data_IF_195696884587
#
_entry.id   IF_195696884587
#
_cell.length_a   1.000
_cell.length_b   1.000
_cell.length_c   1.000
_cell.angle_alpha   90.00
_cell.angle_beta   90.00
_cell.angle_gamma   90.00
#
_symmetry.space_group_name_H-M   'P 1'
#
loop_
_entity.id
_entity.type
_entity.pdbx_description
1 polymer ?
#
# COMPACT_ATOMS: atom_id res chain seq x y z
N UNK A 1 28.35 -20.04 30.13
CA UNK A 1 28.42 -20.20 28.28
C UNK A 1 27.62 -19.15 28.41
N UNK A 2 27.80 -18.17 27.50
CA UNK A 2 26.93 -16.83 27.25
C UNK A 2 26.22 -16.67 25.78
N UNK A 3 24.72 -16.62 25.76
CA UNK A 3 23.94 -16.70 24.91
C UNK A 3 24.69 -15.91 23.09
N UNK A 4 25.32 -16.86 22.52
CA UNK A 4 25.61 -16.36 21.14
C UNK A 4 24.06 -15.66 20.71
N UNK A 5 24.49 -14.15 20.35
CA UNK A 5 23.48 -13.23 19.74
C UNK A 5 23.52 -13.25 18.44
N UNK A 6 21.81 -13.72 17.95
CA UNK A 6 22.07 -14.31 16.53
C UNK A 6 21.05 -12.84 16.06
N UNK A 7 21.80 -11.67 16.81
CA UNK A 7 21.69 -10.69 16.03
C UNK A 7 22.52 -9.87 15.28
N UNK A 8 24.06 -10.37 15.67
CA UNK A 8 24.99 -10.37 14.46
C UNK A 8 25.04 -10.77 13.28
N UNK A 9 24.41 -12.26 12.54
CA UNK A 9 24.06 -12.00 11.33
C UNK A 9 23.33 -11.83 10.36
N UNK A 10 22.27 -11.03 10.46
CA UNK A 10 21.31 -10.26 9.66
C UNK A 10 21.86 -9.10 9.68
N UNK A 11 22.86 -8.16 10.35
CA UNK A 11 23.41 -7.01 9.59
C UNK A 11 24.31 -7.19 8.80
N UNK A 12 25.27 -8.54 8.80
CA UNK A 12 26.39 -8.55 8.73
C UNK A 12 26.34 -8.55 7.34
N UNK A 13 25.54 -9.76 6.90
CA UNK A 13 24.81 -9.55 5.51
C UNK A 13 24.53 -8.71 4.72
N UNK A 14 23.79 -7.55 5.36
CA UNK A 14 23.32 -6.54 5.00
C UNK A 14 24.60 -5.54 4.54
N UNK A 15 25.53 -5.30 5.48
CA UNK A 15 26.79 -4.53 5.25
C UNK A 15 27.84 -5.27 4.13
N UNK A 16 27.85 -6.42 4.15
CA UNK A 16 28.58 -7.21 3.08
C UNK A 16 27.51 -7.04 1.48
N UNK A 17 26.90 -6.94 1.41
CA UNK A 17 25.20 -6.87 0.71
C UNK A 17 25.96 -5.07 -0.11
N UNK A 18 25.76 -4.29 0.58
CA UNK A 18 25.88 -3.00 0.43
C UNK A 18 27.48 -2.37 -0.68
N UNK A 19 28.46 -3.48 -0.19
CA UNK A 19 29.68 -3.18 -1.19
C UNK A 19 29.89 -3.59 -2.66
N UNK A 20 28.60 -4.44 -2.96
CA UNK A 20 29.01 -4.84 -4.86
C UNK A 20 27.36 -4.90 -5.30
N UNK A 21 26.63 -4.68 -4.73
CA UNK A 21 25.23 -4.16 -5.24
C UNK A 21 24.22 -3.19 -5.81
N UNK A 22 25.16 -2.26 -6.16
CA UNK A 22 24.46 -0.97 -6.72
C UNK A 22 24.23 -0.98 -8.32
N UNK A 23 24.10 -2.32 -8.82
CA UNK A 23 23.61 -2.09 -10.15
C UNK A 23 22.22 -3.14 -10.10
N UNK A 24 21.97 -3.74 -9.49
CA UNK A 24 20.40 -4.48 -9.88
C UNK A 24 19.54 -4.29 -8.95
N UNK A 25 18.03 -3.79 -9.14
CA UNK A 25 17.19 -3.14 -8.11
C UNK A 25 16.39 -4.36 -7.43
N UNK A 26 16.36 -5.32 -8.57
CA UNK A 26 15.69 -6.79 -8.01
C UNK A 26 16.81 -7.76 -6.84
N UNK A 27 18.13 -7.72 -7.31
CA UNK A 27 19.22 -8.25 -6.15
C UNK A 27 18.94 -7.42 -4.87
N UNK A 28 19.18 -6.10 -5.36
CA UNK A 28 18.68 -5.21 -3.70
C UNK A 28 17.62 -5.47 -2.71
N UNK A 29 16.23 -5.48 -3.80
CA UNK A 29 14.82 -5.95 -3.44
C UNK A 29 15.11 -7.39 -2.55
N UNK A 30 15.37 -8.32 -3.21
CA UNK A 30 15.74 -9.85 -2.16
C UNK A 30 16.29 -9.69 -1.16
N UNK A 31 17.21 -8.72 -0.91
CA UNK A 31 19.27 -8.45 -0.31
C UNK A 31 18.12 -7.98 1.15
N UNK A 32 17.14 -6.73 0.62
CA UNK A 32 16.75 -6.27 1.53
C UNK A 32 15.45 -7.31 2.46
N UNK A 33 14.78 -7.65 1.60
CA UNK A 33 13.75 -8.58 2.27
C UNK A 33 14.19 -9.87 2.90
N UNK A 34 15.03 -10.41 2.44
CA UNK A 34 15.63 -11.12 3.78
C UNK A 34 16.28 -10.43 4.65
N UNK A 35 16.94 -9.35 4.65
CA UNK A 35 17.64 -8.78 6.11
C UNK A 35 16.20 -8.66 7.22
N UNK A 36 14.69 -8.32 6.70
CA UNK A 36 13.70 -7.33 7.08
C UNK A 36 13.12 -8.60 7.88
N UNK A 37 12.78 -10.22 7.16
CA UNK A 37 12.57 -11.44 7.85
C UNK A 37 13.68 -11.32 8.96
N UNK A 38 15.18 -11.50 8.49
CA UNK A 38 15.84 -12.53 9.57
C UNK A 38 15.42 -11.60 10.64
N UNK A 39 15.72 -10.03 10.57
CA UNK A 39 15.79 -9.19 11.65
C UNK A 39 13.94 -9.20 12.24
N UNK A 40 13.08 -9.30 12.22
CA UNK A 40 11.87 -9.57 12.15
C UNK A 40 10.95 -10.86 12.57
N UNK A 41 11.95 -11.95 12.43
CA UNK A 41 11.39 -13.49 12.32
C UNK A 41 10.43 -13.52 13.67
N UNK A 42 10.76 -13.09 14.74
CA UNK A 42 9.26 -13.21 15.77
C UNK A 42 8.24 -12.76 15.55
N UNK A 43 7.85 -11.91 14.33
CA UNK A 43 6.56 -11.49 13.83
C UNK A 43 6.02 -12.43 12.30
N UNK A 44 6.96 -12.47 11.40
CA UNK A 44 7.01 -12.97 10.34
C UNK A 44 7.49 -14.53 10.17
N UNK A 45 6.87 -15.59 9.36
CA UNK A 45 7.28 -16.60 9.29
C UNK A 45 7.87 -16.82 7.53
N UNK A 46 7.50 -15.81 7.15
CA UNK A 46 8.16 -15.66 5.55
C UNK A 46 7.76 -14.12 5.01
N UNK A 47 8.70 -13.59 3.60
CA UNK A 47 7.84 -12.82 3.04
C UNK A 47 8.08 -13.01 2.11
N UNK A 48 7.38 -12.90 1.00
CA UNK A 48 7.48 -13.57 -0.11
C UNK A 48 7.27 -12.34 -1.43
N UNK A 49 7.17 -12.15 -3.01
CA UNK A 49 6.58 -11.80 -3.48
C UNK A 49 5.33 -12.68 -3.98
N UNK A 50 4.31 -11.85 -4.61
CA UNK A 50 2.93 -12.48 -5.35
C UNK A 50 3.49 -12.86 -7.01
N UNK A 51 3.44 -14.10 -7.53
CA UNK A 51 3.34 -14.92 -8.81
C UNK A 51 3.00 -14.01 -9.99
N UNK A 52 2.17 -12.47 -9.62
CA UNK A 52 1.87 -12.03 -10.90
C UNK A 52 2.96 -10.82 -10.72
N UNK A 53 4.23 -10.96 -10.13
CA UNK A 53 4.89 -9.86 -10.12
C UNK A 53 5.49 -9.56 -11.29
N UNK A 54 5.52 -8.34 -11.62
CA UNK A 54 6.40 -7.92 -13.06
C UNK A 54 7.27 -6.51 -12.49
N UNK A 55 8.53 -6.93 -12.50
CA UNK A 55 9.38 -5.68 -12.99
C UNK A 55 9.55 -4.82 -13.99
N UNK A 56 10.08 -3.46 -13.74
CA UNK A 56 9.95 -2.38 -14.48
C UNK A 56 11.38 -2.72 -15.14
N UNK A 57 11.34 -2.39 -16.58
CA UNK A 57 12.79 -2.56 -17.16
C UNK A 57 13.71 -1.44 -16.99
N UNK A 58 13.27 -0.05 -16.52
CA UNK A 58 14.35 0.75 -15.81
C UNK A 58 13.59 1.24 -14.47
N UNK A 59 14.38 1.62 -13.44
CA UNK A 59 13.60 2.13 -12.55
C UNK A 59 15.05 2.53 -11.64
N UNK A 60 14.63 3.70 -10.81
CA UNK A 60 16.00 4.49 -10.26
C UNK A 60 15.54 4.37 -9.00
N UNK A 61 16.51 3.80 -8.24
CA UNK A 61 16.54 3.55 -6.56
C UNK A 61 16.62 5.04 -5.87
N UNK A 62 15.66 5.16 -5.72
CA UNK A 62 15.07 6.00 -4.02
C UNK A 62 16.01 5.47 -3.07
N UNK A 63 17.17 5.83 -2.94
CA UNK A 63 18.28 6.05 -1.85
C UNK A 63 17.75 6.85 -0.27
N UNK A 64 16.20 7.83 -0.43
CA UNK A 64 15.87 7.67 1.07
C UNK A 64 14.68 6.77 1.38
N UNK A 65 14.52 5.88 0.63
CA UNK A 65 13.48 4.72 0.61
C UNK A 65 14.74 3.69 1.73
N UNK A 66 15.43 3.46 1.13
CA UNK A 66 16.93 2.64 1.27
C UNK A 66 17.46 3.06 2.76
N UNK A 67 17.64 4.42 3.24
CA UNK A 67 18.03 4.73 4.10
C UNK A 67 16.99 5.06 5.05
N UNK A 68 15.88 4.65 5.05
CA UNK A 68 14.69 5.02 5.97
C UNK A 68 14.60 3.48 6.42
N UNK A 69 14.57 2.31 5.90
CA UNK A 69 14.52 1.18 5.51
C UNK A 69 15.83 0.62 7.16
N UNK A 70 17.34 1.14 6.45
CA UNK A 70 18.39 0.74 6.47
C UNK A 70 18.77 1.20 8.07
N UNK A 71 17.97 2.32 8.72
CA UNK A 71 18.30 3.50 9.98
C UNK A 71 17.41 2.10 10.83
N UNK A 72 15.68 1.51 10.21
CA UNK A 72 14.99 0.91 10.92
C UNK A 72 15.37 -0.25 10.93
N UNK A 73 16.41 -0.87 10.09
CA UNK A 73 17.15 -2.61 10.23
C UNK A 73 18.55 -2.00 11.85
N UNK A 74 18.93 -0.90 11.59
CA UNK A 74 20.13 -0.80 12.43
C UNK A 74 19.54 -0.48 13.92
N UNK A 75 18.56 0.09 13.76
CA UNK A 75 17.76 0.58 15.13
C UNK A 75 17.99 -0.98 16.17
N UNK A 76 18.41 -0.17 17.45
CA UNK A 76 18.95 -1.17 18.65
C UNK A 76 17.65 -1.14 19.93
N UNK A 77 16.34 0.01 19.74
CA UNK A 77 15.51 -0.14 21.08
C UNK A 77 15.29 -1.50 21.47
N UNK A 78 15.60 -1.61 22.53
CA UNK A 78 15.34 -3.19 23.74
C UNK A 78 13.64 -3.13 24.19
N UNK A 79 13.27 -3.34 23.20
CA UNK A 79 11.32 -3.07 23.74
C UNK A 79 10.41 -3.80 22.26
N UNK A 80 9.27 -4.86 22.90
CA UNK A 80 8.36 -5.39 22.43
C UNK A 80 7.56 -3.96 21.30
N UNK A 81 6.99 -3.29 22.04
CA UNK A 81 6.62 -1.97 21.61
C UNK A 81 7.28 -1.45 20.65
N UNK A 82 9.00 -1.22 20.49
CA UNK A 82 9.62 -0.60 20.03
C UNK A 82 10.07 -1.26 18.65
N UNK A 83 10.09 -2.69 18.57
CA UNK A 83 10.21 -4.04 17.57
C UNK A 83 9.15 -3.83 16.96
N UNK A 84 7.76 -3.43 17.47
CA UNK A 84 6.92 -3.40 16.46
C UNK A 84 6.31 -2.45 15.69
N UNK A 85 6.54 -1.06 16.41
CA UNK A 85 7.05 0.49 15.37
C UNK A 85 7.99 0.24 14.19
N UNK A 86 8.97 -0.28 14.77
CA UNK A 86 10.51 -0.53 13.77
C UNK A 86 10.24 -1.22 12.79
N UNK A 87 9.41 -2.61 13.16
CA UNK A 87 8.53 -3.43 11.82
C UNK A 87 7.76 -3.02 11.02
N UNK A 88 6.52 -1.93 11.19
CA UNK A 88 5.52 -1.37 10.94
C UNK A 88 6.08 -0.42 9.61
N UNK A 89 7.03 0.47 10.20
CA UNK A 89 8.32 1.38 9.33
C UNK A 89 8.93 0.68 8.41
N UNK A 90 9.28 -0.36 8.80
CA UNK A 90 10.24 -0.69 7.51
C UNK A 90 9.63 -1.32 6.69
N UNK A 91 8.23 -2.23 7.18
CA UNK A 91 6.95 -3.03 6.08
C UNK A 91 6.94 -1.91 5.15
N UNK A 92 6.22 -0.72 5.44
CA UNK A 92 5.67 0.36 4.78
C UNK A 92 7.00 0.86 4.05
N UNK A 93 8.34 0.75 4.26
CA UNK A 93 9.07 1.19 3.05
C UNK A 93 9.68 0.63 2.10
N UNK A 94 9.65 -0.67 2.68
CA UNK A 94 9.62 -2.02 1.85
C UNK A 94 8.39 -2.29 0.55
N UNK A 95 7.28 -2.33 1.13
CA UNK A 95 5.62 -2.05 0.05
C UNK A 95 6.36 -1.16 -0.88
N UNK A 96 6.50 0.22 -0.31
CA UNK A 96 6.99 1.61 -0.93
C UNK A 96 7.74 0.78 -2.10
N UNK A 97 8.69 1.03 -1.44
CA UNK A 97 9.98 0.21 -2.62
C UNK A 97 9.82 -0.73 -3.68
N UNK A 98 9.03 -1.94 -3.19
CA UNK A 98 8.52 -2.45 -4.12
C UNK A 98 7.76 -2.05 -5.03
N UNK A 99 6.78 -1.43 -4.94
CA UNK A 99 6.16 -0.74 -5.94
C UNK A 99 6.72 -0.17 -6.93
N UNK A 100 7.88 0.73 -6.60
CA UNK A 100 8.58 1.45 -7.16
C UNK A 100 9.33 0.50 -7.99
N UNK A 101 9.60 -0.38 -7.92
CA UNK A 101 9.88 -1.65 -8.88
C UNK A 101 9.38 -1.58 -9.82
N UNK A 102 8.66 -2.10 -9.44
CA UNK A 102 7.37 -3.16 -9.95
C UNK A 102 6.17 -2.33 -11.06
N UNK A 103 5.78 -3.24 -12.08
CA UNK A 103 4.46 -2.67 -12.52
C UNK A 103 3.09 -3.53 -11.90
N UNK A 104 3.46 -4.36 -11.57
CA UNK A 104 2.23 -5.27 -11.26
C UNK A 104 2.70 -6.08 -9.77
N UNK A 105 1.78 -6.69 -9.16
CA UNK A 105 2.04 -7.61 -7.82
C UNK A 105 2.31 -6.92 -6.50
N UNK A 106 2.53 -8.09 -5.71
CA UNK A 106 2.75 -7.08 -4.24
C UNK A 106 3.79 -8.29 -2.95
N UNK A 107 3.98 -7.82 -2.30
CA UNK A 107 4.81 -8.38 -1.08
C UNK A 107 3.46 -8.97 -0.30
N UNK A 108 4.17 -10.54 0.13
CA UNK A 108 2.88 -11.45 0.89
C UNK A 108 4.03 -11.37 1.90
N UNK A 109 2.93 -10.83 3.43
CA UNK A 109 3.41 -11.10 4.78
C UNK A 109 3.02 -12.24 5.32
N UNK A 110 3.65 -13.72 5.58
CA UNK A 110 2.76 -14.71 6.48
C UNK A 110 3.51 -14.54 7.99
N UNK A 111 2.50 -14.28 8.93
CA UNK A 111 2.83 -13.75 10.13
C UNK A 111 2.78 -14.81 10.90
N UNK A 112 3.65 -14.71 11.83
CA UNK A 112 3.04 -15.64 12.91
C UNK A 112 1.93 -15.77 13.80
N UNK A 113 1.05 -17.03 14.38
CA UNK A 113 0.30 -16.40 14.99
C UNK A 113 -0.07 -15.69 15.96
N UNK A 114 1.33 -15.96 17.15
CA UNK A 114 1.31 -15.04 17.97
C UNK A 114 1.56 -13.59 18.15
N UNK A 115 1.43 -13.17 16.48
CA UNK A 115 1.67 -11.78 15.91
C UNK A 115 0.45 -10.64 15.79
N UNK A 116 -0.51 -12.05 15.34
CA UNK A 116 -1.89 -11.44 15.38
C UNK A 116 -2.90 -11.31 16.27
N UNK A 117 -3.62 -10.14 16.22
CA UNK A 117 -4.66 -10.06 17.52
C UNK A 117 -5.85 -10.09 16.53
N UNK A 118 -7.00 -10.41 18.09
CA UNK A 118 -8.46 -9.48 17.85
C UNK A 118 -8.75 -8.57 17.71
N UNK A 119 -9.75 -7.64 16.39
CA UNK A 119 -10.41 -6.81 16.27
C UNK A 119 -10.25 -5.79 17.92
N UNK A 120 -11.18 -6.70 18.71
CA UNK A 120 -11.49 -6.17 20.32
C UNK A 120 -10.30 -5.63 21.17
N UNK A 121 -9.13 -6.72 20.45
CA UNK A 121 -7.46 -5.65 21.12
C UNK A 121 -7.44 -4.82 20.02
N UNK A 122 -7.43 -4.96 18.98
CA UNK A 122 -6.68 -3.55 18.30
C UNK A 122 -7.57 -2.65 18.50
N UNK A 123 -9.05 -2.64 18.27
CA UNK A 123 -9.51 -1.00 18.39
C UNK A 123 -9.29 -0.51 20.14
N UNK A 124 -9.27 -1.63 21.21
CA UNK A 124 -9.28 -0.92 22.45
C UNK A 124 -7.23 -0.66 22.52
N UNK A 125 -6.45 -0.75 22.02
CA UNK A 125 -5.43 -0.54 22.19
C UNK A 125 -4.92 0.50 21.42
N UNK A 126 -5.72 1.00 19.86
CA UNK A 126 -5.44 2.38 19.17
C UNK A 126 -6.62 3.02 19.56
N UNK A 127 -7.56 3.02 20.51
CA UNK A 127 -8.58 3.84 21.16
C UNK A 127 -9.80 3.84 19.83
N UNK A 128 -9.61 3.50 19.03
CA UNK A 128 -11.11 3.19 17.88
C UNK A 128 -12.38 2.36 18.23
N UNK A 129 -13.34 3.05 17.65
CA UNK A 129 -14.44 1.74 17.31
C UNK A 129 -14.41 1.19 16.16
N UNK A 130 -14.94 -0.53 16.10
CA UNK A 130 -14.88 -1.16 15.29
C UNK A 130 -15.32 -0.66 14.15
N UNK A 131 -15.98 0.18 13.46
CA UNK A 131 -16.70 1.01 12.28
C UNK A 131 -15.53 1.31 11.64
N UNK A 132 -14.46 2.45 13.24
CA UNK A 132 -13.42 3.19 12.44
C UNK A 132 -12.60 2.25 11.36
N UNK A 133 -12.23 1.05 12.48
CA UNK A 133 -11.56 0.00 11.95
C UNK A 133 -11.75 -0.85 10.30
N UNK A 134 -12.97 -1.26 10.74
CA UNK A 134 -13.71 -2.14 9.46
C UNK A 134 -13.45 -0.58 8.12
N UNK A 135 -13.88 0.62 8.14
CA UNK A 135 -13.58 2.08 7.37
C UNK A 135 -11.94 1.91 7.26
N UNK A 136 -11.03 1.60 7.95
CA UNK A 136 -9.59 1.61 7.63
C UNK A 136 -9.50 0.44 7.10
N UNK A 137 -9.70 -0.73 6.99
CA UNK A 137 -9.16 -1.98 6.38
C UNK A 137 -9.53 -1.24 4.81
N UNK A 138 -10.91 -0.87 4.61
CA UNK A 138 -11.23 -0.75 3.48
C UNK A 138 -10.21 0.32 2.48
N UNK A 139 -9.29 1.52 3.52
CA UNK A 139 -8.71 2.18 3.16
C UNK A 139 -7.24 1.72 2.85
N UNK A 140 -6.91 0.43 3.26
CA UNK A 140 -5.88 -0.65 3.23
C UNK A 140 -5.05 -1.14 4.24
N UNK A 141 -5.28 -0.47 5.42
CA UNK A 141 -5.26 -1.46 6.74
C UNK A 141 -4.92 -3.10 6.25
N UNK A 142 -4.39 -3.54 6.60
CA UNK A 142 -3.71 -4.99 6.77
C UNK A 142 -5.01 -5.94 8.02
N UNK A 143 -5.77 -6.98 7.13
CA UNK A 143 -6.17 -7.77 7.70
C UNK A 143 -6.03 -9.03 6.95
N UNK A 144 -5.71 -10.28 7.48
CA UNK A 144 -5.49 -11.26 7.31
C UNK A 144 -6.94 -12.27 7.37
N UNK A 145 -7.56 -12.54 6.44
CA UNK A 145 -8.88 -13.46 6.14
C UNK A 145 -8.91 -14.86 6.85
N UNK A 146 -7.73 -15.56 6.46
CA UNK A 146 -8.04 -16.99 6.61
C UNK A 146 -7.22 -17.38 8.29
N UNK A 147 -6.89 -15.92 9.09
CA UNK A 147 -6.10 -16.67 10.64
C UNK A 147 -7.91 -16.13 11.52
N UNK A 148 -8.71 -16.51 10.67
CA UNK A 148 -9.97 -16.38 12.12
C UNK A 148 -10.11 -15.43 13.04
N UNK A 149 -10.53 -15.59 13.66
CA UNK A 149 -10.46 -14.42 15.03
C UNK A 149 -9.18 -13.42 15.28
N UNK A 150 -8.26 -14.42 15.14
CA UNK A 150 -6.98 -13.12 15.05
C UNK A 150 -6.25 -12.82 13.55
N UNK A 151 -7.36 -11.78 13.17
CA UNK A 151 -6.93 -11.63 11.82
C UNK A 151 -6.00 -10.12 11.72
N UNK A 152 -5.67 -9.29 12.68
CA UNK A 152 -4.75 -8.23 12.34
C UNK A 152 -3.36 -8.28 13.01
N UNK A 153 -2.37 -7.75 12.46
CA UNK A 153 -1.12 -8.25 12.34
C UNK A 153 -0.71 -6.89 13.67
N UNK A 154 -0.54 -6.96 14.88
CA UNK A 154 -0.10 -6.04 15.74
C UNK A 154 0.53 -4.68 15.44
N UNK A 155 1.52 -4.72 14.66
CA UNK A 155 1.38 -3.17 14.02
C UNK A 155 0.93 -2.55 13.51
N UNK A 156 -0.16 -2.65 13.24
CA UNK A 156 -1.75 -2.08 12.44
C UNK A 156 -1.57 -0.82 14.13
N UNK A 157 -1.53 -1.26 15.08
CA UNK A 157 -1.54 -0.44 16.26
C UNK A 157 -0.73 0.88 16.30
N UNK A 158 0.37 0.88 15.26
CA UNK A 158 1.25 1.85 15.29
C UNK A 158 1.01 2.61 14.30
N UNK A 159 0.14 2.23 12.94
CA UNK A 159 -0.21 3.15 12.08
C UNK A 159 -1.52 3.91 12.10
N UNK A 160 -2.62 3.05 13.74
CA UNK A 160 -3.74 3.60 13.70
C UNK A 160 -3.52 5.31 14.43
N UNK A 161 -2.65 4.76 15.64
CA UNK A 161 -2.20 6.23 16.47
C UNK A 161 -2.08 7.16 15.88
N UNK A 162 -1.50 7.35 14.98
CA UNK A 162 -1.22 8.81 13.50
C UNK A 162 -1.76 8.66 12.07
N UNK A 163 -3.11 10.17 12.58
CA UNK A 163 -2.99 10.46 11.19
C UNK A 163 -2.21 10.18 9.90
N UNK A 164 -1.23 10.70 10.07
CA UNK A 164 -0.11 10.75 9.20
C UNK A 164 0.43 9.26 8.32
N UNK A 165 0.65 8.51 9.51
CA UNK A 165 0.74 7.12 8.85
C UNK A 165 -0.72 6.09 8.44
N UNK A 166 -2.04 6.71 8.73
CA UNK A 166 -3.01 6.59 7.91
C UNK A 166 -3.36 6.88 6.74
N UNK A 167 -2.83 8.21 6.68
CA UNK A 167 -2.53 8.36 4.86
C UNK A 167 -1.74 7.65 4.53
N UNK A 168 -0.43 7.55 4.83
CA UNK A 168 0.51 7.36 4.14
C UNK A 168 0.14 5.62 3.81
N UNK A 169 -0.94 4.86 4.31
CA UNK A 169 -0.78 3.14 4.49
C UNK A 169 -2.38 3.55 3.13
N UNK A 170 -2.87 4.85 3.11
CA UNK A 170 -3.96 4.86 2.41
C UNK A 170 -3.28 5.02 0.91
N UNK A 171 -2.59 6.04 0.96
CA UNK A 171 -1.64 6.20 -0.46
C UNK A 171 -1.41 5.10 -0.59
N UNK A 172 -0.11 4.23 0.13
CA UNK A 172 0.20 3.06 -0.87
C UNK A 172 -1.00 1.86 -0.89
N UNK A 173 -2.17 2.27 -0.59
CA UNK A 173 -3.21 1.02 -1.35
C UNK A 173 -3.61 1.81 -2.49
N UNK A 174 -3.76 2.93 -2.71
CA UNK A 174 -3.99 3.40 -4.39
C UNK A 174 -3.28 3.02 -5.11
N UNK A 175 -1.89 3.31 -4.39
CA UNK A 175 -0.75 2.79 -5.54
C UNK A 175 -0.92 1.37 -6.18
N UNK A 176 -1.37 0.42 -4.63
CA UNK A 176 -1.62 -0.99 -5.47
C UNK A 176 -2.79 -1.14 -6.48
N UNK A 177 -3.79 -0.48 -5.85
CA UNK A 177 -4.92 -0.49 -6.86
C UNK A 177 -4.61 -0.32 -8.26
N UNK A 178 -4.10 1.14 -8.31
CA UNK A 178 -3.88 1.66 -10.05
C UNK A 178 -2.63 0.54 -10.31
N UNK A 179 -1.34 0.17 -9.66
CA UNK A 179 -1.00 -1.26 -10.40
C UNK A 179 -1.30 -2.22 -10.83
N UNK A 180 -2.30 -3.01 -10.11
CA UNK A 180 -3.16 -4.18 -10.01
C UNK A 180 -3.88 -3.90 -10.85
N UNK A 181 -5.08 -3.10 -11.28
CA UNK A 181 -6.16 -2.62 -11.78
C UNK A 181 -5.64 -3.25 -13.20
N UNK A 182 -6.03 -4.49 -13.74
CA UNK A 182 -6.29 -4.67 -15.52
C UNK A 182 -6.96 -3.95 -15.75
N UNK A 183 -6.51 -4.00 -17.22
CA UNK A 183 -7.37 -2.93 -17.97
C UNK A 183 -8.56 -3.05 -18.45
N UNK A 184 -9.30 -4.45 -18.33
CA UNK A 184 -10.50 -4.57 -18.20
C UNK A 184 -11.29 -4.22 -16.92
N UNK A 185 -10.96 -3.94 -16.21
CA UNK A 185 -11.18 -3.88 -14.52
C UNK A 185 -11.25 -1.97 -14.54
N UNK A 186 -10.25 -1.81 -15.30
CA UNK A 186 -10.62 0.17 -15.04
C UNK A 186 -11.31 0.20 -16.29
N UNK A 187 -11.35 0.33 -17.20
CA UNK A 187 -12.42 -0.21 -18.03
C UNK A 187 -14.14 0.03 -17.45
N UNK A 188 -14.17 -1.54 -16.44
CA UNK A 188 -15.69 -1.78 -15.81
C UNK A 188 -15.55 -0.78 -14.81
N UNK A 189 -14.12 -0.12 -13.97
CA UNK A 189 -14.88 0.67 -13.27
C UNK A 189 -15.37 2.21 -13.48
N UNK A 190 -14.73 2.38 -14.92
CA UNK A 190 -14.88 3.73 -15.49
C UNK A 190 -16.29 4.07 -15.80
N UNK A 191 -16.45 2.74 -16.70
CA UNK A 191 -18.39 2.67 -17.17
C UNK A 191 -19.21 2.28 -15.69
N UNK A 192 -18.24 2.11 -14.41
CA UNK A 192 -19.76 2.29 -13.22
C UNK A 192 -19.87 3.53 -12.97
N UNK A 193 -18.34 4.76 -12.93
CA UNK A 193 -18.54 5.63 -12.61
C UNK A 193 -19.33 6.62 -13.87
N UNK A 194 -19.20 6.49 -14.86
CA UNK A 194 -19.76 6.78 -15.87
C UNK A 194 -21.61 7.27 -15.63
N UNK A 195 -21.82 5.31 -15.38
CA UNK A 195 -23.52 5.01 -15.11
C UNK A 195 -23.92 5.63 -14.04
N UNK A 196 -23.18 6.60 -12.97
CA UNK A 196 -23.70 6.84 -11.66
C UNK A 196 -24.24 8.29 -12.21
N UNK A 197 -23.31 9.11 -13.20
CA UNK A 197 -23.67 10.26 -13.55
C UNK A 197 -24.76 9.88 -14.75
N UNK A 198 -24.95 9.33 -15.48
CA UNK A 198 -26.33 8.86 -16.24
C UNK A 198 -27.22 9.18 -15.51
N UNK A 199 -26.87 8.30 -14.18
CA UNK A 199 -28.13 8.09 -13.39
C UNK A 199 -28.62 9.40 -12.20
N UNK A 200 -27.62 9.74 -12.07
CA UNK A 200 -28.00 11.33 -10.97
C UNK A 200 -28.40 12.47 -12.08
N UNK A 201 -27.98 12.44 -13.48
CA UNK A 201 -28.74 13.21 -14.41
C UNK A 201 -29.86 12.97 -15.18
N UNK A 202 -30.15 11.16 -15.25
CA UNK A 202 -30.78 10.74 -15.91
C UNK A 202 -30.80 10.77 -17.48
N UNK A 203 -29.70 11.02 -17.70
CA UNK A 203 -29.70 11.29 -19.21
C UNK A 203 -28.18 10.91 -19.99
N UNK A 204 -27.70 11.43 -20.88
CA UNK A 204 -26.10 10.80 -21.51
C UNK A 204 -25.46 12.29 -21.10
N UNK A 205 -23.86 11.77 -21.63
CA UNK A 205 -23.37 13.31 -21.19
C UNK A 205 -23.72 14.20 -22.50
N UNK A 206 -23.90 13.75 -23.42
CA UNK A 206 -24.41 14.89 -24.69
C UNK A 206 -25.91 15.55 -24.21
N UNK A 207 -26.56 14.52 -23.48
CA UNK A 207 -27.95 15.60 -23.43
C UNK A 207 -28.25 16.17 -22.40
N UNK A 208 -27.64 15.63 -20.83
CA UNK A 208 -27.23 16.36 -19.71
C UNK A 208 -26.57 18.07 -20.14
N UNK A 209 -25.41 17.89 -20.77
CA UNK A 209 -24.55 19.09 -21.06
C UNK A 209 -24.74 19.66 -22.32
N UNK A 210 -25.87 19.50 -23.23
CA UNK A 210 -26.38 20.17 -24.60
C UNK A 210 -25.98 21.71 -24.17
N UNK A 211 -26.74 22.13 -23.64
CA UNK A 211 -26.56 23.51 -23.79
C UNK A 211 -25.07 24.19 -23.42
N UNK A 212 -24.27 23.60 -22.89
CA UNK A 212 -22.79 23.55 -22.73
C UNK A 212 -22.03 23.62 -23.88
N UNK A 213 -21.89 22.30 -24.44
CA UNK A 213 -21.40 21.78 -26.08
C UNK A 213 -21.84 22.34 -26.81
N UNK A 214 -23.37 23.13 -27.12
CA UNK A 214 -23.51 24.15 -28.37
C UNK A 214 -23.07 25.39 -27.98
N UNK A 215 -22.56 25.62 -26.77
CA UNK A 215 -21.54 27.26 -26.46
C UNK A 215 -23.34 28.05 -26.03
N UNK A 216 -24.75 27.98 -25.39
CA UNK A 216 -25.36 28.41 -25.03
C UNK A 216 -25.00 29.37 -23.59
N UNK A 217 -24.51 28.26 -23.06
CA UNK A 217 -24.17 28.69 -21.60
C UNK A 217 -22.67 28.63 -21.15
N UNK A 218 -21.95 28.88 -19.94
CA UNK A 218 -20.71 28.62 -20.03
C UNK A 218 -20.25 27.53 -18.92
N UNK A 219 -19.26 26.67 -18.71
CA UNK A 219 -19.14 25.83 -17.92
C UNK A 219 -19.32 26.24 -16.27
N UNK A 220 -18.98 27.30 -16.08
CA UNK A 220 -19.41 27.99 -14.80
C UNK A 220 -20.46 28.48 -14.24
N UNK A 221 -21.21 28.38 -15.14
CA UNK A 221 -22.53 28.94 -15.06
C UNK A 221 -22.98 27.51 -14.87
N UNK A 222 -22.95 26.52 -14.98
CA UNK A 222 -23.29 25.47 -14.30
C UNK A 222 -23.77 25.12 -12.93
N UNK A 223 -25.22 24.65 -12.27
CA UNK A 223 -25.12 24.61 -10.82
C UNK A 223 -24.11 23.51 -10.21
N UNK A 224 -23.18 22.91 -10.89
CA UNK A 224 -22.22 21.47 -10.83
C UNK A 224 -20.87 21.71 -11.84
N UNK A 225 -19.97 22.78 -12.07
CA UNK A 225 -19.50 22.70 -13.55
C UNK A 225 -18.26 21.44 -13.27
N UNK A 226 -18.07 20.66 -11.80
CA UNK A 226 -17.02 19.91 -11.60
C UNK A 226 -17.34 18.39 -12.60
N UNK A 227 -18.77 17.82 -12.40
CA UNK A 227 -19.54 16.94 -12.65
C UNK A 227 -19.29 16.78 -14.24
N UNK A 228 -19.58 18.12 -15.15
CA UNK A 228 -19.50 18.07 -16.68
C UNK A 228 -17.44 17.75 -16.35
N UNK A 229 -16.59 18.29 -16.41
CA UNK A 229 -15.59 18.13 -15.93
C UNK A 229 -15.07 16.35 -16.08
N UNK A 230 -15.30 16.41 -14.92
CA UNK A 230 -14.65 14.58 -14.58
C UNK A 230 -15.53 14.26 -14.54
N UNK A 231 -17.10 14.20 -15.85
CA UNK A 231 -17.20 13.02 -16.42
C UNK A 231 -17.02 12.99 -17.88
N UNK A 232 -16.77 14.37 -18.21
CA UNK A 232 -15.43 14.58 -19.69
C UNK A 232 -14.89 14.01 -19.64
N UNK A 233 -14.34 13.58 -18.43
CA UNK A 233 -12.36 13.10 -18.43
C UNK A 233 -12.65 11.61 -18.32
N UNK A 234 -13.78 11.28 -17.54
CA UNK A 234 -13.89 9.75 -17.65
C UNK A 234 -14.41 9.26 -18.99
N UNK A 235 -15.08 10.09 -19.88
CA UNK A 235 -15.32 9.41 -21.45
C UNK A 235 -14.31 9.10 -21.81
N UNK A 236 -13.50 10.40 -22.37
CA UNK A 236 -11.92 10.37 -22.98
C UNK A 236 -11.27 9.42 -22.51
N UNK A 237 -10.82 8.84 -20.78
CA UNK A 237 -10.44 7.80 -20.79
C UNK A 237 -10.74 6.69 -21.17
N UNK A 238 -12.34 6.65 -21.21
CA UNK A 238 -12.89 5.22 -21.71
C UNK A 238 -11.97 5.28 -23.21
N UNK A 239 -12.31 6.26 -23.79
CA UNK A 239 -12.17 5.98 -25.05
C UNK A 239 -10.69 5.69 -25.53
N UNK A 240 -9.72 6.46 -24.98
CA UNK A 240 -8.53 5.95 -25.27
C UNK A 240 -7.72 4.47 -24.29
N UNK A 241 -8.96 3.76 -23.63
CA UNK A 241 -8.54 2.22 -23.40
C UNK A 241 -9.30 1.95 -24.07
N UNK A 242 -10.46 1.78 -25.12
CA UNK A 242 -10.62 0.91 -26.01
C UNK A 242 -10.29 0.71 -27.14
#
# INVERSE_FOLDING_TARGET
>A
MAPQTYESSGLSLFENLHFNLAQDPVILLLSITQAVQTKFQRFVVGITQSNDTIFKKHTTIDENIISKIEKELKSKGSGLNHSIASFAKVKYYLDKFFYDLTQNGTILYSYKNSYLVPSSVLTKQANISRPTLSRRVQQGLECIKEAGHNSYPRHNQFYLKSSLWTSRIKSLQESYRIRNVNKKQLISNIKEEIKKYEKQYNASFEKAFKDVLDGTIDIYELDEPDDFKDWKDLIEELQELE
#
